data_IF_558817222682
#
_entry.id   IF_558817222682
#
_cell.length_a   1.000
_cell.length_b   1.000
_cell.length_c   1.000
_cell.angle_alpha   90.00
_cell.angle_beta   90.00
_cell.angle_gamma   90.00
#
_symmetry.space_group_name_H-M   'P 1'
#
loop_
_entity.id
_entity.type
_entity.pdbx_description
1 polymer ?
#
# COMPACT_ATOMS: atom_id res chain seq x y z
N UNK A 1 -26.95 22.04 -6.92
CA UNK A 1 -26.91 20.26 -5.82
C UNK A 1 -27.63 19.79 -7.23
N UNK A 2 -28.82 19.43 -7.65
CA UNK A 2 -29.44 18.88 -8.53
C UNK A 2 -28.69 18.06 -10.14
N UNK A 3 -28.37 19.11 -10.82
CA UNK A 3 -27.43 19.14 -11.48
C UNK A 3 -26.12 18.43 -11.04
N UNK A 4 -25.28 18.03 -10.56
CA UNK A 4 -24.29 17.64 -9.47
C UNK A 4 -24.77 16.39 -9.54
N UNK A 5 -25.61 16.04 -9.07
CA UNK A 5 -26.01 14.57 -8.98
C UNK A 5 -26.84 14.00 -9.80
N UNK A 6 -27.22 14.87 -11.18
CA UNK A 6 -27.31 14.40 -12.04
C UNK A 6 -26.46 13.85 -12.99
N UNK A 7 -25.35 14.95 -12.99
CA UNK A 7 -24.22 14.08 -13.83
C UNK A 7 -23.11 12.74 -13.32
N UNK A 8 -24.03 13.13 -11.57
CA UNK A 8 -23.24 11.68 -10.77
C UNK A 8 -23.89 9.93 -11.15
N UNK A 9 -25.25 10.54 -11.56
CA UNK A 9 -25.70 9.58 -12.30
C UNK A 9 -25.52 8.80 -12.93
N UNK A 10 -25.22 9.52 -14.34
CA UNK A 10 -25.14 9.62 -16.17
C UNK A 10 -23.57 8.75 -16.17
N UNK A 11 -22.76 8.85 -14.80
CA UNK A 11 -21.16 7.98 -15.39
C UNK A 11 -20.86 7.94 -13.71
N UNK A 12 -21.61 6.68 -13.76
CA UNK A 12 -20.86 6.03 -11.99
C UNK A 12 -19.82 6.18 -12.03
N UNK A 13 -18.63 5.54 -12.90
CA UNK A 13 -17.28 5.63 -13.02
C UNK A 13 -16.55 6.83 -13.08
N UNK A 14 -17.08 7.83 -13.49
CA UNK A 14 -16.67 9.34 -13.35
C UNK A 14 -16.58 9.71 -12.14
N UNK A 15 -17.89 9.59 -11.19
CA UNK A 15 -18.08 9.85 -9.78
C UNK A 15 -17.42 9.35 -8.85
N UNK A 16 -17.23 7.96 -8.89
CA UNK A 16 -16.28 7.40 -8.23
C UNK A 16 -15.05 7.22 -8.48
N UNK A 17 -14.47 8.14 -9.56
CA UNK A 17 -13.05 8.58 -9.87
C UNK A 17 -12.82 9.89 -9.67
N UNK A 18 -13.95 10.90 -9.47
CA UNK A 18 -13.94 12.40 -8.33
C UNK A 18 -13.82 11.91 -6.81
N UNK A 19 -14.52 11.02 -6.32
CA UNK A 19 -14.76 10.79 -4.88
C UNK A 19 -13.50 10.31 -4.49
N UNK A 20 -12.55 9.35 -5.16
CA UNK A 20 -11.30 8.38 -5.04
C UNK A 20 -10.21 10.02 -5.05
N UNK A 21 -10.19 10.93 -6.00
CA UNK A 21 -9.25 12.27 -5.93
C UNK A 21 -9.88 13.19 -4.44
N UNK A 22 -10.58 13.31 -3.98
CA UNK A 22 -11.17 14.04 -2.98
C UNK A 22 -10.81 13.00 -1.93
N UNK A 23 -10.66 11.95 -1.90
CA UNK A 23 -10.44 11.00 -0.79
C UNK A 23 -8.99 10.90 -0.47
N UNK A 24 -8.09 11.18 -1.86
CA UNK A 24 -6.73 11.00 -1.76
C UNK A 24 -6.13 12.64 -1.33
N UNK A 25 -7.00 13.54 -1.48
CA UNK A 25 -6.16 14.43 -1.13
C UNK A 25 -6.52 15.05 0.25
N UNK A 26 -7.39 14.62 0.86
CA UNK A 26 -8.04 14.76 2.37
C UNK A 26 -6.87 13.66 3.00
N UNK A 27 -6.33 12.54 2.39
CA UNK A 27 -5.20 11.88 3.00
C UNK A 27 -4.25 12.56 2.95
N UNK A 28 -3.99 12.92 2.23
CA UNK A 28 -3.00 14.08 2.07
C UNK A 28 -2.22 15.32 2.92
N UNK A 29 -3.97 15.71 3.26
CA UNK A 29 -3.47 16.88 4.11
C UNK A 29 -3.41 15.94 5.49
N UNK A 30 -4.18 14.86 5.76
CA UNK A 30 -4.31 14.76 7.23
C UNK A 30 -2.55 13.58 7.45
N UNK A 31 -2.18 13.32 6.73
CA UNK A 31 -0.19 12.72 6.47
C UNK A 31 0.24 14.17 6.83
N UNK A 32 -0.06 15.37 6.06
CA UNK A 32 0.85 16.56 6.95
C UNK A 32 0.68 17.02 8.04
N UNK A 33 -0.68 16.86 8.29
CA UNK A 33 -1.43 17.46 9.82
C UNK A 33 -0.69 16.30 10.55
N UNK A 34 -0.93 15.30 10.63
CA UNK A 34 0.10 13.94 11.55
C UNK A 34 1.68 14.55 11.92
N UNK A 35 2.10 15.05 10.69
CA UNK A 35 3.59 15.31 10.98
C UNK A 35 3.62 16.53 11.21
N UNK A 36 2.94 17.75 11.53
CA UNK A 36 2.96 19.17 11.72
C UNK A 36 2.81 18.52 13.52
N UNK A 37 1.48 17.69 13.94
CA UNK A 37 0.83 17.48 15.15
C UNK A 37 2.65 16.99 15.96
N UNK A 38 2.84 16.11 15.10
CA UNK A 38 4.03 15.39 15.38
C UNK A 38 5.07 16.26 16.05
N UNK A 39 5.57 16.97 15.11
CA UNK A 39 6.30 18.33 15.42
C UNK A 39 6.21 19.09 16.67
N UNK A 40 4.84 19.76 17.06
CA UNK A 40 4.52 20.12 17.70
C UNK A 40 4.25 19.81 18.94
N UNK A 41 3.73 18.58 19.00
CA UNK A 41 4.18 17.42 20.46
C UNK A 41 5.18 17.35 21.01
N UNK A 42 6.84 17.23 19.50
CA UNK A 42 7.66 17.43 19.91
C UNK A 42 8.29 18.32 20.95
N UNK A 43 8.22 19.47 20.56
CA UNK A 43 8.53 21.27 20.64
C UNK A 43 7.79 21.47 22.16
N UNK A 44 6.39 20.85 22.39
CA UNK A 44 5.89 20.86 23.62
C UNK A 44 6.97 20.10 24.38
N UNK A 45 6.89 18.61 24.26
CA UNK A 45 8.31 17.94 24.97
C UNK A 45 9.50 18.81 25.44
N UNK A 46 10.23 19.47 24.52
CA UNK A 46 11.47 20.13 24.79
C UNK A 46 10.97 21.11 25.48
N UNK A 47 9.82 21.89 25.53
CA UNK A 47 10.16 23.19 26.53
C UNK A 47 9.05 23.19 27.82
N UNK A 48 9.03 22.03 27.69
CA UNK A 48 8.08 21.33 28.93
C UNK A 48 9.72 20.46 29.81
N UNK A 49 10.12 19.69 29.04
CA UNK A 49 11.90 18.84 30.00
C UNK A 49 12.54 20.24 29.82
N UNK A 50 12.68 21.39 29.15
CA UNK A 50 13.41 22.70 29.21
C UNK A 50 13.27 23.06 30.47
N UNK A 51 11.88 23.59 30.77
CA UNK A 51 11.25 24.26 31.75
C UNK A 51 11.89 23.26 32.89
N UNK A 52 10.88 22.06 33.23
CA UNK A 52 11.24 21.15 33.74
C UNK A 52 12.71 20.51 34.40
N UNK A 53 13.99 21.10 33.27
CA UNK A 53 15.12 20.67 34.30
C UNK A 53 15.63 21.93 34.51
N UNK A 54 15.41 23.11 34.61
CA UNK A 54 15.44 24.63 34.97
C UNK A 54 14.92 24.70 36.23
N UNK A 55 13.77 24.42 36.66
CA UNK A 55 12.91 23.95 37.60
C UNK A 55 12.78 22.88 39.08
N UNK A 56 14.27 22.62 39.43
CA UNK A 56 14.17 21.10 39.80
C UNK A 56 13.53 20.80 41.64
N UNK A 57 12.71 22.26 42.35
CA UNK A 57 12.27 22.82 43.48
C UNK A 57 10.95 22.16 43.40
N UNK A 58 10.30 22.38 42.10
CA UNK A 58 8.83 22.22 41.97
C UNK A 58 8.41 21.50 41.45
N UNK A 59 8.98 20.14 41.93
CA UNK A 59 8.43 18.54 41.30
C UNK A 59 7.47 18.35 42.53
N UNK A 60 6.03 18.15 41.61
CA UNK A 60 4.94 17.72 42.19
C UNK A 60 5.17 16.16 42.30
N UNK A 61 4.77 15.94 44.19
CA UNK A 61 4.82 14.44 44.70
C UNK A 61 4.17 13.37 43.62
N UNK A 62 3.18 13.61 42.41
CA UNK A 62 2.68 12.67 41.72
C UNK A 62 3.18 11.95 40.33
N UNK A 63 4.34 13.03 40.60
CA UNK A 63 5.61 12.63 39.11
C UNK A 63 6.26 11.58 39.35
N UNK A 64 6.85 10.87 40.54
CA UNK A 64 7.35 9.84 40.75
C UNK A 64 6.38 8.87 40.41
N UNK A 65 4.61 8.69 41.10
CA UNK A 65 3.80 7.72 40.71
C UNK A 65 3.65 7.37 39.36
N UNK A 66 3.03 9.37 38.26
CA UNK A 66 2.70 8.94 36.68
C UNK A 66 4.12 8.02 36.41
N UNK A 67 5.65 8.10 36.42
CA UNK A 67 6.50 7.54 36.04
C UNK A 67 6.66 6.23 36.49
N UNK A 68 6.37 6.07 37.43
CA UNK A 68 6.48 4.33 37.84
C UNK A 68 4.79 3.64 37.37
N UNK A 69 3.96 3.91 36.96
CA UNK A 69 2.45 3.85 36.18
C UNK A 69 3.28 3.69 34.53
N UNK A 70 3.88 4.96 33.85
CA UNK A 70 4.40 5.08 33.15
C UNK A 70 5.30 3.78 32.55
N UNK A 71 6.44 3.50 33.19
CA UNK A 71 7.33 2.57 33.54
C UNK A 71 6.74 1.30 33.37
N UNK A 72 5.98 0.65 34.28
CA UNK A 72 5.08 -0.05 34.46
C UNK A 72 4.24 -0.31 33.14
N UNK A 73 3.54 0.90 32.02
CA UNK A 73 3.25 0.87 31.70
C UNK A 73 3.50 0.40 30.01
N UNK A 74 5.32 1.08 29.99
CA UNK A 74 5.55 1.29 29.02
C UNK A 74 6.21 -0.86 28.92
N UNK A 75 6.54 -1.05 30.08
CA UNK A 75 7.00 -2.19 29.73
C UNK A 75 6.47 -3.69 29.68
N UNK A 76 4.63 -3.21 30.04
CA UNK A 76 3.73 -4.28 29.09
C UNK A 76 3.51 -3.77 27.56
N UNK A 77 3.44 -2.89 27.44
CA UNK A 77 3.30 -1.89 26.40
C UNK A 77 4.82 -2.54 24.91
N UNK A 78 5.79 -2.81 25.84
CA UNK A 78 7.10 -3.37 24.97
C UNK A 78 6.99 -4.66 24.89
N UNK A 79 6.35 -5.50 26.06
CA UNK A 79 6.39 -6.84 26.00
C UNK A 79 4.98 -7.04 24.67
N UNK A 80 3.97 -6.57 24.69
CA UNK A 80 2.96 -6.57 23.52
C UNK A 80 3.49 -6.18 22.15
N UNK A 81 4.58 -4.96 22.18
CA UNK A 81 5.27 -4.42 21.05
C UNK A 81 5.67 -5.71 20.59
N UNK A 82 6.74 -6.73 20.90
CA UNK A 82 7.83 -7.42 20.59
C UNK A 82 6.85 -9.00 20.24
N UNK A 83 5.53 -8.89 21.14
CA UNK A 83 5.02 -9.88 20.51
C UNK A 83 4.11 -9.57 19.13
N UNK A 84 3.75 -8.45 18.81
CA UNK A 84 3.21 -7.90 17.86
C UNK A 84 4.14 -7.85 16.67
N UNK A 85 5.57 -7.70 16.89
CA UNK A 85 6.75 -7.67 16.27
C UNK A 85 7.07 -9.19 15.43
N UNK A 86 6.66 -10.10 16.04
CA UNK A 86 7.18 -11.51 16.08
C UNK A 86 5.84 -12.15 15.10
N UNK A 87 4.64 -11.63 15.36
CA UNK A 87 3.45 -11.94 14.27
C UNK A 87 3.69 -11.37 13.09
N UNK A 88 4.46 -9.76 13.45
CA UNK A 88 4.45 -9.12 12.10
C UNK A 88 5.84 -9.79 11.44
N UNK A 89 6.42 -10.34 11.52
CA UNK A 89 8.02 -11.21 10.67
C UNK A 89 7.67 -12.77 10.61
N UNK A 90 6.21 -13.18 10.89
CA UNK A 90 5.28 -14.08 10.39
C UNK A 90 4.54 -14.09 9.40
N UNK A 91 3.86 -12.75 9.20
CA UNK A 91 3.59 -11.93 7.71
C UNK A 91 4.28 -12.05 7.01
N UNK A 92 5.44 -11.34 7.28
CA UNK A 92 6.42 -10.88 6.24
C UNK A 92 6.56 -12.45 6.01
N UNK A 93 7.16 -13.33 6.22
CA UNK A 93 7.65 -14.61 5.56
C UNK A 93 6.69 -15.28 4.97
N UNK A 94 5.22 -15.21 5.34
CA UNK A 94 3.97 -15.78 4.58
C UNK A 94 3.47 -15.14 3.61
N UNK A 95 4.29 -13.65 3.56
CA UNK A 95 4.22 -12.72 2.37
C UNK A 95 5.42 -13.04 1.11
N UNK A 96 6.41 -13.43 1.98
CA UNK A 96 7.69 -13.79 0.51
C UNK A 96 6.74 -14.94 0.65
N UNK A 97 6.98 -16.40 0.91
CA UNK A 97 5.83 -17.48 0.26
C UNK A 97 4.85 -17.26 -0.81
N UNK A 98 3.93 -16.87 -0.44
CA UNK A 98 2.90 -16.30 -1.64
C UNK A 98 3.33 -15.38 -2.30
N UNK A 99 4.39 -14.37 -2.78
CA UNK A 99 4.99 -13.71 -3.83
C UNK A 99 6.15 -14.59 -4.49
N UNK A 100 6.66 -15.87 -3.59
CA UNK A 100 7.52 -16.74 -4.72
C UNK A 100 6.44 -17.67 -5.53
N UNK A 101 5.20 -18.33 -4.93
CA UNK A 101 3.87 -18.40 -5.55
C UNK A 101 3.19 -18.01 -7.01
N UNK A 102 3.32 -16.43 -6.38
CA UNK A 102 2.97 -15.65 -7.58
C UNK A 102 4.01 -15.61 -8.97
N UNK A 103 4.84 -15.29 -8.38
CA UNK A 103 6.06 -15.41 -9.19
C UNK A 103 6.18 -16.87 -10.18
N UNK A 104 5.98 -17.95 -9.54
CA UNK A 104 5.74 -19.24 -10.33
C UNK A 104 5.07 -19.44 -10.99
N UNK A 105 3.66 -18.60 -10.28
CA UNK A 105 2.34 -18.78 -11.35
C UNK A 105 2.26 -17.71 -12.70
N UNK A 106 3.26 -16.81 -12.29
CA UNK A 106 3.55 -15.36 -13.54
C UNK A 106 4.40 -16.61 -14.40
N UNK A 107 5.32 -16.87 -14.03
CA UNK A 107 6.41 -17.56 -14.99
C UNK A 107 5.53 -18.81 -15.81
N UNK A 108 4.74 -19.42 -15.10
CA UNK A 108 3.89 -20.69 -15.71
C UNK A 108 2.89 -20.40 -17.21
N UNK A 109 2.16 -18.83 -16.48
CA UNK A 109 1.35 -18.22 -17.15
C UNK A 109 2.26 -17.45 -18.56
N UNK A 110 3.15 -16.87 -18.32
CA UNK A 110 4.38 -16.66 -19.33
C UNK A 110 4.39 -18.04 -20.40
N UNK A 111 4.77 -18.72 -19.83
CA UNK A 111 5.38 -20.69 -20.70
C UNK A 111 4.05 -21.28 -21.27
N UNK A 112 2.82 -21.05 -21.11
CA UNK A 112 1.54 -21.58 -21.73
C UNK A 112 1.15 -20.26 -22.44
N UNK A 113 1.30 -18.42 -22.33
CA UNK A 113 1.08 -18.09 -23.01
C UNK A 113 2.37 -18.25 -24.99
N UNK A 114 3.80 -18.33 -24.12
CA UNK A 114 4.40 -18.52 -25.48
C UNK A 114 3.98 -19.81 -26.10
N UNK A 115 3.87 -20.88 -25.82
CA UNK A 115 3.34 -22.11 -26.14
C UNK A 115 1.81 -21.80 -26.98
N UNK A 116 0.74 -21.31 -26.70
CA UNK A 116 -0.34 -20.85 -27.25
C UNK A 116 -0.13 -20.09 -28.50
N UNK A 117 1.05 -18.63 -28.19
CA UNK A 117 1.63 -17.58 -29.45
C UNK A 117 2.37 -18.81 -30.60
N UNK A 118 3.11 -19.52 -30.17
CA UNK A 118 3.64 -20.46 -31.15
C UNK A 118 3.22 -21.06 -31.65
N UNK A 119 2.04 -22.04 -31.38
CA UNK A 119 0.77 -22.75 -32.27
C UNK A 119 0.06 -22.05 -32.87
N UNK A 120 -0.38 -20.21 -32.51
CA UNK A 120 -1.02 -19.47 -33.29
C UNK A 120 0.17 -18.78 -34.16
N UNK A 121 0.98 -19.29 -34.40
CA UNK A 121 2.18 -18.48 -35.30
C UNK A 121 2.33 -19.60 -36.55
N UNK A 122 2.38 -20.51 -36.39
CA UNK A 122 2.55 -22.16 -36.90
C UNK A 122 1.32 -22.38 -37.83
N UNK A 123 -0.38 -22.18 -36.89
CA UNK A 123 -1.43 -22.32 -38.22
C UNK A 123 -1.49 -21.05 -38.84
N UNK A 124 -1.04 -19.85 -38.54
CA UNK A 124 -1.25 -18.52 -39.31
C UNK A 124 -0.15 -18.79 -40.45
N UNK A 125 1.03 -19.16 -40.35
CA UNK A 125 1.94 -19.40 -41.57
C UNK A 125 1.24 -20.97 -41.75
N UNK A 126 0.65 -22.00 -42.04
CA UNK A 126 -0.13 -23.09 -42.73
C UNK A 126 -1.29 -22.50 -42.98
N UNK A 127 -1.85 -21.75 -42.61
CA UNK A 127 -3.16 -20.78 -43.72
C UNK A 127 -2.48 -19.91 -44.72
N UNK A 128 -1.61 -19.54 -43.87
CA UNK A 128 -0.92 -18.24 -45.02
C UNK A 128 -0.42 -19.21 -46.45
N UNK A 129 0.24 -20.01 -46.08
CA UNK A 129 0.60 -21.35 -47.42
C UNK A 129 -0.40 -21.70 -48.15
N UNK A 130 -1.64 -22.34 -47.78
CA UNK A 130 -3.00 -22.78 -47.88
C UNK A 130 -3.79 -21.40 -48.96
N UNK A 131 -3.45 -20.26 -48.61
CA UNK A 131 -4.00 -18.76 -49.13
C UNK A 131 -3.37 -18.33 -50.25
N UNK A 132 -1.91 -18.51 -50.38
CA UNK A 132 -0.91 -18.19 -50.73
C UNK A 132 -0.60 -18.96 -52.03
N UNK A 133 -0.80 -19.93 -51.90
CA UNK A 133 -0.20 -21.26 -52.94
C UNK A 133 -0.66 -21.55 -54.35
N UNK A 134 -2.15 -20.23 -54.47
CA UNK A 134 -2.63 -20.11 -55.81
C UNK A 134 -2.29 -19.55 -56.46
N UNK A 135 -0.84 -18.33 -56.38
CA UNK A 135 -0.77 -17.73 -57.38
C UNK A 135 0.32 -17.73 -57.98
N UNK A 136 0.45 -18.81 -58.47
CA UNK A 136 1.67 -19.63 -59.28
C UNK A 136 1.83 -20.48 -60.20
N UNK A 137 0.19 -20.96 -60.78
CA UNK A 137 -0.15 -21.43 -61.86
C UNK A 137 -0.39 -20.70 -62.95
N UNK A 138 -0.07 -19.55 -62.78
CA UNK A 138 -0.73 -18.46 -64.26
C UNK A 138 0.39 -17.70 -64.74
N UNK A 139 1.63 -18.15 -65.82
CA UNK A 139 2.58 -17.46 -66.97
C UNK A 139 3.28 -19.04 -67.28
N UNK A 140 2.16 -18.95 -68.29
CA UNK A 140 2.70 -19.84 -69.10
C UNK A 140 2.84 -18.24 -70.69
#
# INVERSE_FOLDING_TARGET
>A
MQEIVRVMSDYPLAAIGVAFVVVVIFFFFFMKLVKTALVLLLITVAVGGYFYLRYPDDRPANLSEALEKARTGTGRALDKGKETISKGRELIDKGKEMYEKGKELVDKGKETLGKGVDKGKDATDEIGKIIGGEKESGRR
#
